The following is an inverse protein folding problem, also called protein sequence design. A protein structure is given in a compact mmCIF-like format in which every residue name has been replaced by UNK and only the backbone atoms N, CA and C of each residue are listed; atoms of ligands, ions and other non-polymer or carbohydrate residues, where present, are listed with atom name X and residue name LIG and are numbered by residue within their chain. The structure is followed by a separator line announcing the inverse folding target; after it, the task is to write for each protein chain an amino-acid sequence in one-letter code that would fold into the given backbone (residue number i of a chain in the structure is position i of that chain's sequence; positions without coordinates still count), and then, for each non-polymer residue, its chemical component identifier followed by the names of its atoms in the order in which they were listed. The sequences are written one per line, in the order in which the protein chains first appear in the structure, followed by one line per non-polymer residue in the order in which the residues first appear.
data_IF_239190131056
#
_entry.id   IF_239190131056
#
_cell.length_a   1.000
_cell.length_b   1.000
_cell.length_c   1.000
_cell.angle_alpha   90.00
_cell.angle_beta   90.00
_cell.angle_gamma   90.00
#
_symmetry.space_group_name_H-M   'P 1'
#
loop_
_entity.id
_entity.type
_entity.pdbx_description
1 polymer ?
#
# COMPACT_ATOMS: atom_id res chain seq x y z
N UNK A 1 52.62 13.25 -24.58
CA UNK A 1 51.56 13.47 -25.31
C UNK A 1 49.87 13.73 -24.60
N UNK A 2 50.20 14.71 -24.00
CA UNK A 2 48.74 14.43 -23.31
C UNK A 2 47.50 14.86 -24.40
N UNK A 3 46.45 14.01 -24.76
CA UNK A 3 44.88 13.96 -25.46
C UNK A 3 44.02 13.33 -24.30
N UNK A 4 43.49 13.76 -23.23
CA UNK A 4 41.89 14.38 -23.27
C UNK A 4 40.99 13.39 -23.61
N UNK A 5 40.68 12.99 -22.33
CA UNK A 5 38.69 12.88 -22.33
C UNK A 5 38.40 13.47 -23.20
N UNK A 6 37.13 12.46 -23.82
CA UNK A 6 35.86 12.75 -24.37
C UNK A 6 34.89 11.29 -23.85
N UNK A 7 34.28 11.46 -23.18
CA UNK A 7 32.75 11.88 -22.73
C UNK A 7 32.39 10.89 -23.67
N UNK A 8 31.51 9.64 -23.44
CA UNK A 8 30.82 8.79 -24.07
C UNK A 8 30.08 8.60 -22.66
N UNK A 9 29.46 9.67 -22.28
CA UNK A 9 27.98 9.83 -20.99
C UNK A 9 26.95 9.91 -22.57
N UNK A 10 26.16 8.74 -22.64
CA UNK A 10 25.17 9.62 -23.74
C UNK A 10 25.27 7.92 -24.19
N UNK A 11 24.06 6.89 -24.11
CA UNK A 11 22.94 6.24 -24.39
C UNK A 11 22.43 5.27 -23.42
N UNK A 12 21.66 5.73 -22.62
CA UNK A 12 20.99 5.54 -21.37
C UNK A 12 19.68 5.84 -21.52
N UNK A 13 19.10 7.19 -22.42
CA UNK A 13 17.65 8.00 -22.66
C UNK A 13 16.88 7.13 -23.80
N UNK A 14 17.13 5.87 -23.56
CA UNK A 14 16.03 4.67 -24.21
C UNK A 14 15.31 3.78 -23.33
N UNK A 15 15.49 3.98 -22.43
CA UNK A 15 14.59 3.05 -21.46
C UNK A 15 13.70 3.14 -21.84
N UNK A 16 12.96 2.52 -23.47
CA UNK A 16 11.59 2.10 -23.14
C UNK A 16 10.13 3.33 -21.77
N UNK A 17 9.63 3.68 -22.45
CA UNK A 17 8.31 3.92 -21.94
C UNK A 17 7.30 2.62 -21.37
N UNK A 18 8.20 2.16 -20.61
CA UNK A 18 7.54 1.05 -19.20
C UNK A 18 6.78 2.39 -18.33
N UNK A 19 5.75 2.26 -17.82
CA UNK A 19 4.88 2.12 -16.49
C UNK A 19 5.73 2.33 -15.63
N UNK A 20 6.74 2.89 -15.18
CA UNK A 20 7.54 3.12 -13.69
C UNK A 20 6.85 2.99 -12.99
N UNK A 21 6.94 1.99 -12.07
CA UNK A 21 6.55 2.21 -11.17
C UNK A 21 6.57 2.86 -9.59
N UNK A 22 6.10 3.35 -8.76
CA UNK A 22 6.29 4.49 -7.95
C UNK A 22 6.16 3.72 -6.33
N UNK A 23 6.54 4.57 -5.69
CA UNK A 23 6.53 4.66 -3.94
C UNK A 23 5.49 6.17 -4.03
N UNK A 24 4.40 5.89 -3.07
CA UNK A 24 3.89 6.61 -1.84
C UNK A 24 4.07 6.87 -0.57
N UNK A 25 4.97 7.37 0.30
CA UNK A 25 5.13 7.36 1.64
C UNK A 25 3.67 8.41 2.48
N UNK A 26 3.12 8.35 3.16
CA UNK A 26 1.94 8.90 3.61
C UNK A 26 2.51 9.26 4.92
N UNK A 27 2.87 10.33 5.36
CA UNK A 27 3.40 10.91 6.71
C UNK A 27 4.76 10.32 7.30
N UNK A 28 4.88 9.87 8.27
CA UNK A 28 5.59 8.81 8.72
C UNK A 28 4.81 7.40 9.38
N UNK A 29 3.59 7.26 8.92
CA UNK A 29 2.70 6.37 9.14
C UNK A 29 2.72 4.73 8.46
N UNK A 30 2.92 5.17 6.89
CA UNK A 30 3.33 4.08 6.03
C UNK A 30 3.33 4.02 4.39
N UNK A 31 3.96 3.65 3.87
CA UNK A 31 4.18 3.67 2.36
C UNK A 31 3.62 2.60 1.45
N UNK A 32 3.23 3.22 0.53
CA UNK A 32 2.55 2.49 -0.57
C UNK A 32 3.13 2.06 -1.55
N UNK A 33 3.92 0.88 -1.99
CA UNK A 33 4.52 0.68 -3.24
C UNK A 33 4.04 0.72 -4.49
N UNK A 34 4.88 0.23 -5.30
CA UNK A 34 4.36 -0.36 -7.08
C UNK A 34 2.84 0.11 -7.40
N UNK A 35 2.51 1.35 -7.12
CA UNK A 35 2.09 2.34 -7.62
C UNK A 35 2.45 2.32 -9.21
N UNK A 36 1.52 2.27 -10.47
CA UNK A 36 1.77 2.66 -11.82
C UNK A 36 0.60 3.16 -12.27
N UNK A 37 1.23 4.43 -13.48
CA UNK A 37 0.13 5.01 -13.65
C UNK A 37 -0.46 3.90 -15.61
N UNK A 38 -1.74 4.56 -15.65
CA UNK A 38 -1.92 4.25 -17.43
C UNK A 38 -1.49 4.94 -18.43
N UNK A 39 -1.78 4.58 -19.16
CA UNK A 39 -1.22 5.12 -20.31
C UNK A 39 -2.17 6.87 -20.70
N UNK A 40 -2.84 6.97 -19.96
CA UNK A 40 -3.45 8.18 -19.77
C UNK A 40 -3.51 8.66 -18.80
N UNK A 41 -2.23 8.39 -17.49
CA UNK A 41 -1.90 9.30 -16.28
C UNK A 41 -2.66 8.74 -15.35
N UNK A 42 -3.97 8.06 -15.30
CA UNK A 42 -4.54 7.33 -13.72
C UNK A 42 -3.79 6.34 -13.07
N UNK A 43 -3.60 7.03 -11.60
CA UNK A 43 -2.76 5.91 -11.28
C UNK A 43 -3.90 4.46 -10.76
N UNK A 44 -2.76 3.63 -10.88
CA UNK A 44 -3.42 2.08 -10.94
C UNK A 44 -2.92 1.18 -9.20
N UNK A 45 -3.38 1.46 -8.50
CA UNK A 45 -2.90 0.89 -7.26
C UNK A 45 -2.68 -0.48 -7.12
N UNK A 46 -1.87 -1.19 -6.55
CA UNK A 46 -1.99 -2.38 -6.51
C UNK A 46 -2.68 -3.36 -6.24
N UNK A 47 -3.73 -4.31 -6.86
CA UNK A 47 -4.87 -5.10 -7.34
C UNK A 47 -4.10 -6.02 -7.37
N UNK A 48 -4.32 -7.43 -6.52
CA UNK A 48 -3.68 -8.70 -6.60
C UNK A 48 -5.04 -9.31 -6.72
N UNK A 49 -5.50 -10.30 -7.79
CA UNK A 49 -6.41 -11.58 -7.41
C UNK A 49 -5.53 -13.12 -7.47
N UNK A 50 -5.31 -13.58 -6.66
CA UNK A 50 -4.73 -14.95 -6.48
C UNK A 50 -3.35 -15.08 -5.64
N UNK A 51 -2.91 -13.81 -5.02
CA UNK A 51 -2.08 -13.86 -3.70
C UNK A 51 -1.70 -12.54 -3.30
N UNK A 52 -3.44 -11.53 -3.16
CA UNK A 52 -3.50 -10.48 -2.22
C UNK A 52 -3.05 -9.41 -2.30
N UNK A 53 -3.51 -8.15 -2.83
CA UNK A 53 -3.50 -6.77 -2.37
C UNK A 53 -4.74 -6.24 -3.21
N UNK A 54 -5.25 -5.21 -2.18
CA UNK A 54 -6.25 -4.25 -2.50
C UNK A 54 -5.74 -2.93 -1.42
N UNK A 55 -5.46 -1.76 -2.46
CA UNK A 55 -4.96 -0.46 -1.41
C UNK A 55 -5.77 0.43 -2.24
N UNK A 56 -6.77 0.90 -1.65
CA UNK A 56 -8.17 2.28 -2.37
C UNK A 56 -7.42 3.38 -2.07
N UNK A 57 -7.69 4.25 -2.74
CA UNK A 57 -7.52 6.08 -2.07
C UNK A 57 -9.42 5.78 -2.04
N UNK A 58 -9.32 6.75 -1.33
CA UNK A 58 -10.85 7.19 -1.33
C UNK A 58 -11.00 8.91 -1.33
N UNK A 59 -10.10 9.88 -1.10
CA UNK A 59 -9.91 10.93 -1.47
C UNK A 59 -9.13 11.92 -2.89
N UNK A 60 -10.28 13.01 -3.34
CA UNK A 60 -9.77 13.21 -4.40
C UNK A 60 -8.58 13.95 -4.45
N UNK A 61 -7.94 14.46 -3.27
CA UNK A 61 -6.43 14.74 -3.05
C UNK A 61 -5.20 14.22 -3.25
N UNK A 62 -5.45 12.73 -2.36
CA UNK A 62 -4.66 11.91 -2.80
C UNK A 62 -4.61 11.54 -3.74
N UNK A 63 -5.50 11.27 -4.77
CA UNK A 63 -5.49 10.77 -6.16
C UNK A 63 -4.52 11.94 -7.24
N UNK A 64 -4.97 13.04 -6.64
CA UNK A 64 -4.26 13.89 -7.88
C UNK A 64 -2.84 14.37 -7.32
N UNK A 65 -2.46 14.23 -5.71
CA UNK A 65 -0.43 13.33 -5.42
C UNK A 65 -0.08 12.43 -6.41
N UNK A 66 -0.87 11.55 -6.25
CA UNK A 66 -0.49 10.25 -7.29
C UNK A 66 -0.28 10.33 -8.57
N UNK A 67 -1.24 11.11 -9.43
CA UNK A 67 -0.65 11.48 -10.70
C UNK A 67 0.15 11.74 -10.85
N UNK A 68 0.42 12.94 -10.46
CA UNK A 68 1.80 13.99 -10.38
C UNK A 68 3.04 13.58 -10.21
N UNK A 69 2.77 12.09 -9.21
CA UNK A 69 4.20 11.60 -8.69
C UNK A 69 5.57 10.68 -9.53
N UNK A 70 6.46 11.67 -10.28
CA UNK A 70 7.65 11.37 -10.64
C UNK A 70 8.36 9.79 -10.32
N UNK A 71 8.32 9.21 -9.17
CA UNK A 71 9.35 8.10 -9.10
C UNK A 71 8.80 7.88 -7.59
N UNK A 72 9.20 8.96 -6.56
CA UNK A 72 8.73 8.59 -4.76
C UNK A 72 8.10 9.97 -4.68
N UNK A 73 6.80 9.74 -3.61
CA UNK A 73 6.30 11.12 -3.42
C UNK A 73 6.15 10.84 -1.89
N UNK A 74 5.49 12.21 -1.28
CA UNK A 74 5.32 12.25 0.10
C UNK A 74 4.27 13.06 0.00
N UNK A 75 2.66 12.46 1.14
CA UNK A 75 2.43 13.00 1.16
C UNK A 75 1.73 13.06 2.82
N UNK A 76 1.83 14.60 3.01
CA UNK A 76 1.78 14.39 4.43
C UNK A 76 0.56 13.79 5.29
N UNK A 77 0.23 13.31 6.15
CA UNK A 77 -0.51 12.39 7.24
C UNK A 77 -1.41 13.48 7.81
N UNK A 78 -2.59 12.80 8.42
CA UNK A 78 -3.03 13.06 8.91
C UNK A 78 -2.74 13.02 10.57
N UNK A 79 -3.69 12.30 11.34
CA UNK A 79 -3.36 11.79 12.55
C UNK A 79 -2.88 10.37 12.76
N UNK A 80 -3.37 9.33 11.40
CA UNK A 80 -3.64 8.17 11.73
C UNK A 80 -4.19 7.36 12.11
N UNK A 81 -6.06 8.07 11.84
CA UNK A 81 -7.33 7.35 12.65
C UNK A 81 -7.48 6.57 11.72
N UNK A 82 -7.84 5.12 12.37
CA UNK A 82 -8.08 3.95 11.93
C UNK A 82 -10.03 3.72 12.31
N UNK A 83 -10.55 3.19 11.35
CA UNK A 83 -11.28 2.62 11.34
C UNK A 83 -12.03 1.26 10.40
N UNK A 84 -12.61 0.41 10.94
CA UNK A 84 -12.73 -0.64 10.53
C UNK A 84 -14.17 -0.11 9.69
N UNK A 85 -14.10 -0.63 8.07
CA UNK A 85 -14.78 -0.56 7.51
C UNK A 85 -15.71 -1.69 6.55
N UNK A 86 -14.61 -2.86 6.13
CA UNK A 86 -15.53 -4.07 6.22
C UNK A 86 -14.91 -5.37 6.70
N UNK A 87 -15.95 -5.98 7.30
CA UNK A 87 -15.25 -7.46 7.96
C UNK A 87 -15.62 -8.89 7.86
N UNK A 88 -15.13 -9.65 7.09
CA UNK A 88 -15.99 -11.22 6.63
C UNK A 88 -14.66 -12.31 6.85
N UNK A 89 -15.71 -13.15 7.12
CA UNK A 89 -14.63 -14.81 6.65
C UNK A 89 -14.49 -14.82 5.52
N UNK A 90 -13.31 -15.36 5.21
CA UNK A 90 -13.21 -16.06 4.09
C UNK A 90 -13.40 -17.39 3.47
N UNK A 91 -13.93 -17.03 2.37
CA UNK A 91 -14.73 -18.52 1.37
C UNK A 91 -13.79 -19.62 1.23
N UNK A 92 -12.29 -19.13 0.96
CA UNK A 92 -11.31 -19.94 0.84
C UNK A 92 -10.48 -21.01 1.96
N UNK A 93 -10.93 -20.20 3.20
CA UNK A 93 -9.98 -21.14 3.91
C UNK A 93 -11.01 -21.12 5.73
N UNK A 94 -11.04 -22.04 6.46
CA UNK A 94 -11.47 -21.99 8.07
C UNK A 94 -10.71 -20.64 8.83
N UNK A 95 -11.47 -20.31 9.91
CA UNK A 95 -10.37 -19.50 10.70
C UNK A 95 -9.62 -18.50 9.83
N UNK A 96 -10.04 -17.93 8.62
CA UNK A 96 -9.23 -17.09 7.60
C UNK A 96 -10.67 -15.92 7.89
N UNK A 97 -10.07 -14.43 7.47
CA UNK A 97 -10.87 -13.50 7.57
C UNK A 97 -10.22 -12.58 6.84
N UNK A 98 -11.19 -11.64 6.16
CA UNK A 98 -11.05 -10.03 5.10
C UNK A 98 -11.14 -9.04 5.85
N UNK A 99 -10.32 -8.38 6.01
CA UNK A 99 -11.21 -6.73 6.87
C UNK A 99 -10.52 -5.55 5.89
N UNK A 100 -11.18 -4.65 6.10
CA UNK A 100 -11.01 -3.55 4.77
C UNK A 100 -10.79 -2.11 6.15
N UNK A 101 -9.61 -1.59 6.11
CA UNK A 101 -9.18 -1.16 7.57
C UNK A 101 -9.02 0.44 6.99
N UNK A 102 -9.78 1.61 6.94
CA UNK A 102 -9.99 3.00 6.37
C UNK A 102 -8.48 3.89 7.02
N UNK A 103 -7.82 4.41 6.31
CA UNK A 103 -6.81 5.16 7.13
C UNK A 103 -6.95 6.46 6.88
N UNK A 104 -7.11 7.54 8.16
CA UNK A 104 -7.68 9.25 7.82
C UNK A 104 -8.49 9.45 6.79
N UNK A 105 -9.62 8.62 6.41
CA UNK A 105 -10.53 8.19 5.39
C UNK A 105 -10.07 8.59 3.87
N UNK A 106 -8.86 8.98 3.74
CA UNK A 106 -8.20 8.82 2.73
C UNK A 106 -7.66 7.26 2.11
N UNK A 107 -7.40 6.23 2.51
CA UNK A 107 -6.81 4.84 2.37
C UNK A 107 -7.56 3.91 2.96
N UNK A 108 -8.16 2.77 2.14
CA UNK A 108 -8.82 1.88 2.32
C UNK A 108 -7.94 0.43 2.11
N UNK A 109 -7.83 0.07 3.13
CA UNK A 109 -6.53 -1.49 2.87
C UNK A 109 -7.04 -1.91 3.34
N UNK A 110 -6.98 -3.43 2.60
CA UNK A 110 -7.88 -4.75 2.88
C UNK A 110 -6.28 -5.73 3.55
N UNK A 111 -6.59 -6.21 4.76
CA UNK A 111 -5.99 -6.97 5.46
C UNK A 111 -6.46 -8.41 5.18
N UNK A 112 -5.42 -9.77 5.25
CA UNK A 112 -6.00 -10.63 5.87
C UNK A 112 -5.34 -11.22 7.73
N UNK A 113 -6.65 -11.86 8.11
CA UNK A 113 -6.64 -12.63 9.63
C UNK A 113 -6.37 -13.49 9.42
N UNK A 114 -5.73 -14.60 10.58
CA UNK A 114 -5.23 -15.94 10.03
C UNK A 114 -5.68 -16.70 11.41
N UNK A 115 -6.47 -17.38 12.00
CA UNK A 115 -6.66 -18.24 13.81
C UNK A 115 -5.39 -18.91 13.31
N UNK A 116 -4.44 -18.95 14.40
CA UNK A 116 -3.09 -19.58 14.87
C UNK A 116 -3.55 -20.35 16.29
N UNK A 117 -2.82 -21.29 16.59
CA UNK A 117 -2.16 -22.11 17.95
C UNK A 117 -2.31 -20.99 18.94
N UNK A 118 -1.78 -19.68 19.02
CA UNK A 118 -1.28 -18.51 19.54
C UNK A 118 -2.50 -17.62 19.69
N UNK A 119 -3.66 -17.22 18.53
CA UNK A 119 -4.35 -16.37 18.68
C UNK A 119 -4.77 -16.08 17.41
N UNK A 120 -4.54 -14.54 16.78
CA UNK A 120 -4.64 -14.52 15.49
C UNK A 120 -3.44 -13.67 14.97
N UNK A 121 -3.20 -13.84 13.36
CA UNK A 121 -2.33 -13.44 12.95
C UNK A 121 -3.14 -12.46 12.09
N UNK A 122 -2.17 -10.92 11.67
CA UNK A 122 -2.09 -9.93 10.37
C UNK A 122 -1.46 -9.90 9.80
N UNK A 123 -1.75 -10.07 8.22
CA UNK A 123 -1.05 -10.00 7.43
C UNK A 123 -1.48 -8.64 6.62
N UNK A 124 -0.52 -7.83 6.66
CA UNK A 124 -0.89 -6.74 5.60
C UNK A 124 -0.66 -6.90 4.02
N UNK A 125 -1.57 -6.23 3.20
CA UNK A 125 -0.95 -6.49 1.74
C UNK A 125 0.48 -5.97 1.69
N UNK A 126 0.60 -7.13 0.38
CA UNK A 126 2.25 -7.04 -0.11
C UNK A 126 2.99 -5.39 -0.19
N UNK A 127 1.90 -4.65 -1.37
CA UNK A 127 3.01 -3.43 -1.28
C UNK A 127 2.77 -2.44 -0.50
N UNK A 128 2.02 -2.92 1.08
CA UNK A 128 1.86 -2.07 2.12
C UNK A 128 2.71 -2.08 3.07
N UNK A 129 3.68 -1.02 3.62
CA UNK A 129 4.56 -0.98 4.51
C UNK A 129 4.29 -0.49 5.77
N UNK A 130 4.18 -0.28 6.85
CA UNK A 130 4.19 0.33 8.17
C UNK A 130 5.40 0.41 8.33
N UNK A 131 5.77 2.38 8.31
CA UNK A 131 6.77 2.72 9.06
C UNK A 131 6.66 3.24 10.07
N UNK A 132 5.71 3.17 11.07
CA UNK A 132 5.17 3.22 12.77
C UNK A 132 4.54 2.63 13.01
N UNK A 133 5.48 1.82 13.82
CA UNK A 133 5.09 0.40 14.50
C UNK A 133 3.70 0.71 15.94
N UNK A 134 3.50 1.73 16.19
CA UNK A 134 2.42 1.96 17.10
C UNK A 134 0.52 1.82 16.34
N UNK A 135 1.12 2.54 14.85
CA UNK A 135 0.11 2.39 14.13
C UNK A 135 -0.29 0.81 13.58
N UNK A 136 0.80 -0.09 13.27
CA UNK A 136 0.39 -1.35 12.92
C UNK A 136 0.08 -2.38 14.48
N UNK A 137 0.72 -1.88 15.43
CA UNK A 137 -0.03 -2.43 17.10
C UNK A 137 -1.24 -1.85 16.89
N UNK A 138 -1.39 -1.04 16.91
CA UNK A 138 -3.15 -0.45 16.66
C UNK A 138 -3.93 -1.33 16.03
N UNK A 139 -3.52 -1.46 14.99
CA UNK A 139 -4.19 -1.96 13.62
C UNK A 139 -4.08 -3.56 14.12
N UNK A 140 -3.45 -4.35 14.39
CA UNK A 140 -3.17 -5.94 14.87
C UNK A 140 -4.23 -6.21 15.93
N UNK A 141 -4.02 -4.89 17.06
CA UNK A 141 -5.08 -5.41 17.84
C UNK A 141 -6.39 -4.93 17.55
N UNK A 142 -6.92 -4.26 16.71
CA UNK A 142 -8.45 -3.83 16.36
C UNK A 142 -8.89 -5.11 15.72
N UNK A 143 -7.77 -5.67 14.75
CA UNK A 143 -8.36 -6.75 13.71
C UNK A 143 -8.40 -7.91 14.76
N UNK A 144 -7.49 -8.30 15.32
CA UNK A 144 -7.10 -9.40 16.06
C UNK A 144 -8.51 -9.52 17.20
N UNK A 145 -8.95 -8.64 18.00
CA UNK A 145 -10.16 -8.40 18.62
C UNK A 145 -11.31 -8.40 17.61
N UNK A 146 -11.51 -8.41 16.89
CA UNK A 146 -12.80 -8.25 15.90
C UNK A 146 -12.96 -9.98 15.33
N UNK A 147 -11.85 -10.72 15.17
CA UNK A 147 -12.10 -11.71 14.68
C UNK A 147 -12.18 -12.53 15.83
N UNK A 148 -11.68 -12.42 17.40
CA UNK A 148 -12.19 -12.89 18.37
C UNK A 148 -13.44 -12.87 18.70
N UNK A 149 -14.50 -12.12 18.29
CA UNK A 149 -16.16 -11.85 18.30
C UNK A 149 -16.56 -12.53 17.10
N UNK A 150 -16.33 -12.90 16.31
CA UNK A 150 -16.65 -13.67 15.15
C UNK A 150 -16.52 -14.63 15.21
N UNK A 151 -15.80 -15.86 15.99
CA UNK A 151 -15.42 -16.80 16.20
C UNK A 151 -16.72 -17.50 17.08
#
# INVERSE_FOLDING_TARGET
MFYKRIVLLGLCLWVSSGLCAFTLQYGSLFKVADITLTQEGKPVLPLARGKYANIRVLTKETFEILKKCPASCRQTAGKGDISLHSFRPAQTRPGMWIAEVSYDEAWLVTFLIFQNKEGFGVVPPEHFIFLDKALQARTERLLSARAQEEK
#
